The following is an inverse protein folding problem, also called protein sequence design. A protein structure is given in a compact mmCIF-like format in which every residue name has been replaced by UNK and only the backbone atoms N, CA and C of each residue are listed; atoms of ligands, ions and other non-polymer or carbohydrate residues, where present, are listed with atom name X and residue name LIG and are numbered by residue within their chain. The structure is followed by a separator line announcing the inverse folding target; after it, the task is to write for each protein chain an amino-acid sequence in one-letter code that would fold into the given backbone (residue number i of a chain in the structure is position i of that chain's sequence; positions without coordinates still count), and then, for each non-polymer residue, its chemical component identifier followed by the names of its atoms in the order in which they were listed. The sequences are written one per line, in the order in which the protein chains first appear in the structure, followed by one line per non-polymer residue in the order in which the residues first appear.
data_IF_221119397975
#
_entry.id   IF_221119397975
#
_cell.length_a   1.000
_cell.length_b   1.000
_cell.length_c   1.000
_cell.angle_alpha   90.00
_cell.angle_beta   90.00
_cell.angle_gamma   90.00
#
_symmetry.space_group_name_H-M   'P 1'
#
loop_
_entity.id
_entity.type
_entity.pdbx_description
1 polymer ?
#
# COMPACT_ATOMS: atom_id res chain seq x y z
N UNK A 1 -1.54 3.43 -15.65
CA UNK A 1 -0.80 2.01 -14.72
C UNK A 1 -0.88 2.28 -13.36
N UNK A 2 -1.24 0.91 -12.71
CA UNK A 2 -1.56 0.93 -11.51
C UNK A 2 -0.77 -0.11 -10.64
N UNK A 3 -0.12 1.01 -9.13
CA UNK A 3 0.35 0.38 -8.18
C UNK A 3 -0.27 0.06 -7.16
N UNK A 4 -0.28 -1.40 -6.72
CA UNK A 4 -1.26 -1.38 -5.15
C UNK A 4 0.22 -0.63 -3.73
N UNK A 5 -1.43 -0.37 -3.22
CA UNK A 5 -0.66 0.23 -1.82
C UNK A 5 -1.36 -0.45 -0.98
N UNK A 6 -0.61 -0.86 0.03
CA UNK A 6 -0.77 -1.66 1.67
C UNK A 6 -0.23 -0.95 2.93
N UNK A 7 -1.24 -0.92 3.74
CA UNK A 7 -1.11 0.24 4.58
C UNK A 7 -1.48 -0.79 5.93
N UNK A 8 -0.28 -0.85 7.10
CA UNK A 8 -0.90 -1.01 8.20
C UNK A 8 0.24 -0.49 9.62
N UNK A 9 -0.22 -0.78 10.64
CA UNK A 9 0.49 -0.41 11.88
C UNK A 9 0.39 -1.02 12.74
N UNK A 10 1.07 -0.93 13.69
CA UNK A 10 0.99 -1.24 15.22
C UNK A 10 1.91 -0.50 15.99
N UNK A 11 1.13 -0.84 17.59
CA UNK A 11 1.59 0.10 18.52
C UNK A 11 2.62 -0.64 19.40
N UNK A 12 3.47 -0.05 20.01
CA UNK A 12 4.51 -1.23 20.89
C UNK A 12 3.61 -0.54 22.45
N UNK A 13 4.32 -1.40 23.26
CA UNK A 13 4.29 -1.22 24.80
C UNK A 13 4.33 0.47 25.44
N UNK A 14 5.10 0.83 24.89
CA UNK A 14 6.04 2.37 24.98
C UNK A 14 4.39 3.27 24.58
N UNK A 15 3.66 2.74 23.75
CA UNK A 15 2.19 3.50 23.34
C UNK A 15 3.56 4.38 21.60
N UNK A 16 4.54 3.67 21.24
CA UNK A 16 5.09 4.33 19.67
C UNK A 16 4.30 3.66 18.66
N UNK A 17 4.04 4.15 17.72
CA UNK A 17 2.88 3.33 16.09
C UNK A 17 4.01 3.88 15.47
N UNK A 18 4.30 1.98 14.73
CA UNK A 18 4.66 1.76 14.13
C UNK A 18 3.95 2.01 12.56
N UNK A 19 3.98 2.97 11.73
CA UNK A 19 3.34 2.57 10.44
C UNK A 19 4.20 2.36 9.18
N UNK A 20 4.03 1.10 8.58
CA UNK A 20 3.91 0.34 6.86
C UNK A 20 3.59 0.94 6.13
N UNK A 21 3.80 1.48 4.81
CA UNK A 21 3.19 1.76 3.70
C UNK A 21 3.70 1.09 2.88
N UNK A 22 3.64 -0.08 1.77
CA UNK A 22 3.85 -0.57 0.89
C UNK A 22 3.60 -0.17 -0.18
N UNK A 23 4.52 -0.09 -1.03
CA UNK A 23 3.76 0.21 -2.62
C UNK A 23 4.57 -0.89 -3.79
N UNK A 24 3.53 -1.68 -4.23
CA UNK A 24 3.96 -2.34 -5.17
C UNK A 24 4.42 -2.34 -6.40
N UNK A 25 5.34 -3.00 -7.36
CA UNK A 25 5.40 -2.77 -8.66
C UNK A 25 3.91 -3.07 -9.62
N UNK A 26 3.99 -2.43 -10.51
CA UNK A 26 3.43 -2.27 -11.78
C UNK A 26 2.86 -4.09 -12.53
N UNK A 27 1.40 -4.50 -12.03
CA UNK A 27 1.30 -5.69 -12.96
C UNK A 27 1.28 -6.87 -11.34
N UNK A 28 1.31 -6.50 -10.57
CA UNK A 28 0.92 -7.47 -9.01
C UNK A 28 -0.57 -7.05 -8.83
N UNK A 29 -1.12 -8.60 -8.90
CA UNK A 29 -2.53 -9.13 -7.90
C UNK A 29 -2.58 -8.21 -6.71
N UNK A 30 -4.18 -8.36 -6.76
CA UNK A 30 -4.48 -8.28 -4.99
C UNK A 30 -3.89 -9.47 -4.77
N UNK A 31 -4.76 -10.87 -5.20
CA UNK A 31 -4.28 -11.76 -4.09
C UNK A 31 -2.85 -12.15 -3.84
N UNK A 32 -1.90 -12.01 -4.77
CA UNK A 32 -0.23 -11.83 -4.40
C UNK A 32 0.44 -10.87 -3.05
N UNK A 33 -0.34 -9.69 -3.28
CA UNK A 33 -0.26 -8.82 -2.02
C UNK A 33 -1.16 -8.93 -0.73
N UNK A 34 -1.95 -10.02 -0.87
CA UNK A 34 -2.83 -10.18 0.53
C UNK A 34 -2.03 -11.98 0.93
N UNK A 35 -1.14 -12.46 0.43
CA UNK A 35 -0.66 -13.59 0.54
C UNK A 35 0.97 -12.76 1.10
N UNK A 36 0.94 -11.77 0.70
CA UNK A 36 2.64 -11.88 0.99
C UNK A 36 2.42 -10.63 2.33
N UNK A 37 1.39 -10.08 2.38
CA UNK A 37 0.83 -8.95 3.66
C UNK A 37 -0.53 -9.67 4.14
N UNK A 38 -0.91 -10.82 4.63
CA UNK A 38 -2.55 -11.10 5.26
C UNK A 38 -2.93 -10.05 6.29
N UNK A 39 -2.11 -9.65 7.31
CA UNK A 39 -2.78 -8.95 8.45
C UNK A 39 -2.43 -7.66 8.14
N UNK A 40 -2.32 -7.16 6.45
CA UNK A 40 -2.66 -5.63 6.29
C UNK A 40 -4.08 -5.61 6.41
N UNK A 41 -4.29 -4.02 6.86
CA UNK A 41 -5.93 -4.08 7.00
C UNK A 41 -6.53 -2.90 6.38
N UNK A 42 -5.56 -1.93 5.61
CA UNK A 42 -5.80 -1.27 4.42
C UNK A 42 -4.97 -1.77 3.38
N UNK A 43 -6.25 -1.41 1.94
CA UNK A 43 -5.35 -1.38 0.69
C UNK A 43 -6.32 -0.55 -0.35
N UNK A 44 -5.31 0.12 -0.96
CA UNK A 44 -5.62 0.94 -1.94
C UNK A 44 -4.59 1.08 -3.32
N UNK A 45 -4.71 2.11 -4.08
CA UNK A 45 -4.09 1.95 -5.53
C UNK A 45 -3.77 3.65 -5.56
N UNK A 46 -2.35 3.36 -6.43
CA UNK A 46 -1.71 4.40 -7.14
C UNK A 46 -2.30 4.40 -8.19
N UNK A 47 -2.67 5.44 -9.43
CA UNK A 47 -2.96 5.58 -10.71
C UNK A 47 -2.12 6.35 -10.92
N UNK A 48 -0.98 6.59 -11.95
CA UNK A 48 -0.09 7.24 -12.46
C UNK A 48 -1.33 8.89 -13.25
N UNK A 49 -0.85 9.45 -12.74
CA UNK A 49 -1.79 10.72 -13.84
C UNK A 49 -1.07 11.00 -14.91
N UNK A 50 -2.38 11.22 -16.06
CA UNK A 50 -2.22 11.74 -17.55
C UNK A 50 -1.14 13.19 -17.62
N UNK A 51 -1.38 13.97 -16.36
CA UNK A 51 -0.50 15.33 -17.05
C UNK A 51 0.53 15.69 -15.92
N UNK A 52 1.49 14.59 -15.98
CA UNK A 52 2.10 15.03 -15.30
C UNK A 52 3.42 13.61 -14.21
N UNK A 53 4.31 13.53 -13.58
CA UNK A 53 4.67 12.52 -12.73
C UNK A 53 4.35 11.95 -11.20
N UNK A 54 3.47 12.47 -11.24
CA UNK A 54 2.55 12.56 -10.40
C UNK A 54 1.72 11.25 -10.02
N UNK A 55 1.17 10.36 -9.05
CA UNK A 55 0.40 9.30 -8.70
C UNK A 55 -0.80 10.41 -7.82
N UNK A 56 -2.06 9.64 -8.19
CA UNK A 56 -3.00 9.91 -7.73
C UNK A 56 -3.50 8.90 -6.33
N UNK A 57 -3.68 8.85 -5.45
CA UNK A 57 -4.43 7.31 -4.75
C UNK A 57 -5.77 7.73 -4.18
N UNK A 58 -6.06 6.28 -4.78
CA UNK A 58 -7.62 6.00 -4.22
C UNK A 58 -7.88 4.61 -3.37
#
# INVERSE_FOLDING_TARGET
MTRRVVQWSATNYDQEELQVIQVFEEGINKQDVKREVPFSRWHGVLYKTERGNGYDFK
#
